data_IF_311568678948
#
_entry.id   IF_311568678948
#
_cell.length_a   1.000
_cell.length_b   1.000
_cell.length_c   1.000
_cell.angle_alpha   90.00
_cell.angle_beta   90.00
_cell.angle_gamma   90.00
#
_symmetry.space_group_name_H-M   'P 1'
#
loop_
_entity.id
_entity.type
_entity.pdbx_description
1 polymer ?
#
# COMPACT_ATOMS: atom_id res chain seq x y z
N UNK A 1 28.76 -14.32 -23.42
CA UNK A 1 28.32 -15.59 -22.53
C UNK A 1 27.12 -15.96 -22.36
N UNK A 2 26.50 -17.43 -22.67
CA UNK A 2 25.80 -17.84 -22.35
C UNK A 2 25.22 -18.20 -21.21
N UNK A 3 24.48 -17.57 -20.32
CA UNK A 3 23.64 -18.18 -19.12
C UNK A 3 23.34 -19.34 -18.27
N UNK A 4 23.82 -20.53 -17.54
CA UNK A 4 23.67 -21.62 -17.02
C UNK A 4 21.84 -21.47 -16.76
N UNK A 5 21.00 -22.75 -17.55
CA UNK A 5 19.63 -23.12 -17.32
C UNK A 5 19.15 -22.66 -15.95
N UNK A 6 20.32 -22.50 -14.97
CA UNK A 6 20.19 -22.37 -13.34
C UNK A 6 20.08 -21.11 -13.03
N UNK A 7 20.72 -19.89 -14.11
CA UNK A 7 21.12 -18.43 -13.98
C UNK A 7 20.08 -17.63 -14.78
N UNK A 8 19.23 -18.18 -15.62
CA UNK A 8 18.62 -17.97 -16.45
C UNK A 8 17.14 -17.26 -15.32
N UNK A 9 17.06 -15.74 -15.72
CA UNK A 9 15.82 -15.35 -14.17
C UNK A 9 14.80 -15.88 -14.58
N UNK A 10 14.21 -16.91 -13.51
CA UNK A 10 13.31 -18.07 -13.81
C UNK A 10 11.98 -16.14 -13.79
N UNK A 11 11.03 -17.19 -14.55
CA UNK A 11 10.10 -16.58 -15.28
C UNK A 11 9.06 -15.91 -13.40
N UNK A 12 8.87 -14.99 -13.55
CA UNK A 12 8.03 -14.21 -12.29
C UNK A 12 6.70 -15.22 -12.44
N UNK A 13 5.96 -15.32 -11.55
CA UNK A 13 4.66 -16.46 -11.03
C UNK A 13 4.98 -17.42 -10.93
N UNK A 14 5.90 -18.86 -11.64
CA UNK A 14 6.19 -19.77 -11.31
C UNK A 14 5.19 -20.00 -9.86
N UNK A 15 5.46 -19.46 -8.41
CA UNK A 15 5.54 -19.70 -7.72
C UNK A 15 4.02 -18.93 -7.07
N UNK A 16 2.85 -18.70 -7.39
CA UNK A 16 1.82 -17.93 -7.49
C UNK A 16 1.14 -19.12 -7.13
N UNK A 17 1.08 -20.29 -7.77
CA UNK A 17 -0.01 -21.18 -8.00
C UNK A 17 0.97 -22.38 -7.11
N UNK A 18 0.44 -22.64 -5.58
CA UNK A 18 1.00 -23.17 -4.31
C UNK A 18 0.66 -22.52 -2.77
N UNK A 19 0.93 -23.78 -2.20
CA UNK A 19 0.83 -23.16 -0.68
C UNK A 19 2.01 -22.23 -0.23
N UNK A 20 3.16 -21.91 -1.11
CA UNK A 20 4.21 -20.62 -1.05
C UNK A 20 3.57 -19.88 -1.02
N UNK A 21 3.05 -19.38 -2.79
CA UNK A 21 2.57 -18.32 -3.03
C UNK A 21 0.85 -17.89 -2.34
N UNK A 22 0.10 -18.65 -1.83
CA UNK A 22 -0.94 -18.29 -1.28
C UNK A 22 -0.63 -17.55 0.43
N UNK A 23 0.85 -18.87 0.98
CA UNK A 23 1.23 -18.02 2.21
C UNK A 23 1.87 -16.31 2.01
N UNK A 24 2.55 -16.33 0.76
CA UNK A 24 3.01 -14.46 0.64
C UNK A 24 1.80 -13.76 0.04
N UNK A 25 0.47 -14.29 -0.72
CA UNK A 25 -0.23 -13.60 -0.63
C UNK A 25 -1.35 -12.96 0.26
N UNK A 26 -1.00 -13.68 1.39
CA UNK A 26 -2.12 -13.64 2.58
C UNK A 26 -0.93 -12.57 3.45
N UNK A 27 0.51 -12.70 3.52
CA UNK A 27 1.06 -12.21 4.19
C UNK A 27 1.03 -10.36 3.71
N UNK A 28 1.41 -10.45 1.92
CA UNK A 28 0.92 -8.82 1.82
C UNK A 28 -0.63 -8.48 2.02
N UNK A 29 -1.48 -9.09 2.20
CA UNK A 29 -2.54 -8.37 2.41
C UNK A 29 -2.97 -8.32 4.03
N UNK A 30 -1.91 -9.11 4.69
CA UNK A 30 -2.15 -8.68 6.17
C UNK A 30 -1.25 -7.34 6.48
N UNK A 31 -0.31 -7.28 5.36
CA UNK A 31 0.85 -6.03 5.74
C UNK A 31 -0.21 -4.50 5.38
N UNK A 32 -0.94 -4.65 3.46
CA UNK A 32 -2.06 -4.18 3.44
C UNK A 32 -2.73 -3.26 4.19
N UNK A 33 -3.58 -4.29 5.13
CA UNK A 33 -5.01 -3.96 6.32
C UNK A 33 -4.26 -3.54 7.51
N UNK A 34 -2.80 -3.85 7.71
CA UNK A 34 -2.29 -3.09 9.01
C UNK A 34 -1.71 -1.20 8.59
N UNK A 35 -1.27 -1.46 7.47
CA UNK A 35 -1.19 0.08 6.94
C UNK A 35 -2.54 0.76 6.40
N UNK A 36 -3.25 0.05 6.20
CA UNK A 36 -5.17 0.54 6.29
C UNK A 36 -5.35 1.65 7.66
N UNK A 37 -5.26 0.66 8.71
CA UNK A 37 -5.43 1.03 9.88
C UNK A 37 -4.44 2.08 10.92
N UNK A 38 -3.03 1.88 10.40
CA UNK A 38 -2.28 2.92 10.58
C UNK A 38 -2.98 4.48 10.40
N UNK A 39 -2.87 4.41 8.74
CA UNK A 39 -3.23 5.60 7.74
C UNK A 39 -5.01 6.08 8.96
N UNK A 40 -5.54 5.02 9.15
CA UNK A 40 -7.34 5.88 9.36
C UNK A 40 -6.53 6.15 10.79
N UNK A 41 -6.32 5.45 11.84
CA UNK A 41 -5.73 6.21 13.26
C UNK A 41 -5.66 7.52 12.94
N UNK A 42 -4.15 7.67 12.13
CA UNK A 42 -3.82 9.26 12.33
C UNK A 42 -4.62 9.69 11.64
N UNK A 43 -5.40 9.84 10.44
CA UNK A 43 -6.45 10.50 10.65
C UNK A 43 -7.63 10.50 11.84
N UNK A 44 -7.68 9.80 12.06
CA UNK A 44 -8.92 10.28 13.80
C UNK A 44 -8.41 10.97 14.56
N UNK A 45 -6.72 10.70 15.16
CA UNK A 45 -6.24 11.40 15.59
C UNK A 45 -6.45 12.87 15.47
N UNK A 46 -6.38 13.35 14.35
CA UNK A 46 -6.27 14.41 14.01
C UNK A 46 -7.84 15.05 13.84
N UNK A 47 -8.64 14.00 13.43
CA UNK A 47 -10.11 15.14 13.47
C UNK A 47 -10.33 14.91 14.84
N UNK A 48 -9.77 14.31 15.93
CA UNK A 48 -10.43 14.68 17.40
C UNK A 48 -9.63 16.12 17.53
N UNK A 49 -7.97 16.44 17.20
CA UNK A 49 -7.62 17.53 17.43
C UNK A 49 -8.26 18.83 17.18
N UNK A 50 -8.99 18.65 16.01
CA UNK A 50 -9.54 19.76 15.06
C UNK A 50 -11.11 19.36 15.45
N UNK A 51 -11.69 19.11 16.40
CA UNK A 51 -12.78 19.34 16.79
C UNK A 51 -13.43 20.74 17.67
N UNK A 52 -11.98 21.09 18.07
CA UNK A 52 -12.08 22.99 18.67
C UNK A 52 -11.49 23.59 17.44
N UNK A 53 -12.75 24.18 17.42
CA UNK A 53 -13.16 25.21 16.09
C UNK A 53 -12.74 25.16 15.31
N UNK A 54 -14.76 25.17 14.43
CA UNK A 54 -14.67 25.39 13.02
C UNK A 54 -13.97 26.69 12.54
N UNK A 55 -13.58 26.31 11.25
CA UNK A 55 -13.18 27.05 10.15
C UNK A 55 -12.98 26.39 8.92
N UNK A 56 -13.75 26.70 7.60
CA UNK A 56 -13.36 26.05 6.28
C UNK A 56 -12.45 26.47 5.29
N UNK A 57 -11.68 25.39 5.71
CA UNK A 57 -10.68 25.39 5.05
C UNK A 57 -10.50 23.84 3.98
N UNK A 58 -11.11 24.32 2.93
CA UNK A 58 -10.69 23.64 1.62
C UNK A 58 -9.54 23.45 1.05
N UNK A 59 -8.71 22.72 1.90
CA UNK A 59 -7.18 22.13 1.37
C UNK A 59 -7.32 21.31 0.27
N UNK A 60 -7.68 21.52 -0.47
CA UNK A 60 -7.57 20.77 -1.92
C UNK A 60 -6.21 21.53 -2.87
N UNK A 61 -5.55 20.49 -2.97
CA UNK A 61 -4.26 20.83 -3.66
C UNK A 61 -4.41 21.62 -4.69
N UNK A 62 -3.97 23.05 -4.98
CA UNK A 62 -4.41 23.70 -6.61
C UNK A 62 -3.60 23.10 -7.59
N UNK A 63 -2.71 22.22 -7.42
CA UNK A 63 -2.32 21.72 -8.24
C UNK A 63 -2.97 20.70 -9.50
N UNK A 64 -4.26 19.88 -9.14
CA UNK A 64 -5.43 19.59 -10.14
C UNK A 64 -6.06 20.44 -10.83
N UNK A 65 -5.59 21.33 -11.17
CA UNK A 65 -6.22 22.47 -12.03
C UNK A 65 -5.63 23.16 -13.12
N UNK A 66 -4.19 22.30 -13.35
CA UNK A 66 -3.52 23.06 -14.60
C UNK A 66 -3.17 21.74 -15.94
N UNK A 67 -4.01 20.68 -16.20
CA UNK A 67 -4.22 19.90 -16.88
C UNK A 67 -5.25 20.04 -17.74
#
# INVERSE_FOLDING_TARGET
MRLKRWESPRRQGRNDKGKGGSARKRQLKKQQQMLRQRLKTDNEIDKNRNQGTGEENLSFPLFFGLF
#
